data_IF_406538475154
#
_entry.id   IF_406538475154
#
_cell.length_a   1.000
_cell.length_b   1.000
_cell.length_c   1.000
_cell.angle_alpha   90.00
_cell.angle_beta   90.00
_cell.angle_gamma   90.00
#
_symmetry.space_group_name_H-M   'P 1'
#
loop_
_entity.id
_entity.type
_entity.pdbx_description
1 polymer ?
#
# COMPACT_ATOMS: atom_id res chain seq x y z
N UNK A 1 -11.14 9.83 -16.03
CA UNK A 1 -9.48 9.89 -16.47
C UNK A 1 -9.44 8.66 -16.04
N UNK A 2 -8.99 7.66 -16.82
CA UNK A 2 -8.52 5.91 -16.29
C UNK A 2 -6.68 5.97 -16.00
N UNK A 3 -6.64 5.41 -15.50
CA UNK A 3 -4.71 5.56 -15.27
C UNK A 3 -4.04 4.42 -16.16
N UNK A 4 -3.44 4.86 -16.65
CA UNK A 4 -2.90 4.73 -18.08
C UNK A 4 -1.67 3.11 -17.91
N UNK A 5 -1.57 2.81 -16.94
CA UNK A 5 -0.49 1.42 -16.39
C UNK A 5 -1.54 0.35 -16.09
N UNK A 6 -0.76 -0.73 -16.19
CA UNK A 6 -1.53 -1.90 -14.79
C UNK A 6 -0.88 -1.50 -13.57
N UNK A 7 -1.90 -1.66 -12.42
CA UNK A 7 -1.38 -1.96 -10.76
C UNK A 7 -1.42 -2.95 -11.15
N UNK A 8 0.16 -3.39 -10.42
CA UNK A 8 0.68 -4.56 -10.54
C UNK A 8 0.09 -4.90 -8.65
N UNK A 9 0.34 -4.63 -7.93
CA UNK A 9 0.53 -4.79 -6.72
C UNK A 9 -0.01 -3.87 -5.60
N UNK A 10 -1.40 -4.02 -4.54
CA UNK A 10 -1.33 -3.11 -4.02
C UNK A 10 -1.38 -3.45 -2.14
N UNK A 11 -0.82 -2.38 -1.65
CA UNK A 11 -0.08 -2.78 -0.25
C UNK A 11 -0.90 -2.28 0.69
N UNK A 12 -2.16 -3.17 1.39
CA UNK A 12 -2.82 -2.51 2.53
C UNK A 12 -2.42 -2.38 3.83
N UNK A 13 -2.41 -1.79 4.60
CA UNK A 13 -1.96 -1.62 6.32
C UNK A 13 -3.37 -2.04 6.90
N UNK A 14 -3.87 -2.92 7.75
CA UNK A 14 -4.62 -3.23 8.36
C UNK A 14 -4.69 -1.84 9.60
N UNK A 15 -6.06 -1.15 9.55
CA UNK A 15 -5.95 -0.40 11.08
C UNK A 15 -6.25 -1.19 12.32
N UNK A 16 -5.52 -1.30 13.00
CA UNK A 16 -5.64 -1.72 14.38
C UNK A 16 -6.80 -1.27 15.23
N UNK A 17 -7.53 -2.62 15.63
CA UNK A 17 -8.47 -2.70 16.62
C UNK A 17 -9.77 -3.08 16.11
N UNK A 18 -10.26 -3.15 15.16
CA UNK A 18 -11.58 -3.53 14.66
C UNK A 18 -11.94 -4.50 13.55
N UNK A 19 -10.90 -4.74 12.39
CA UNK A 19 -11.06 -5.66 11.54
C UNK A 19 -10.49 -7.08 10.74
N UNK A 20 -9.67 -7.25 12.23
CA UNK A 20 -8.65 -8.28 11.73
C UNK A 20 -9.78 -9.60 11.39
N UNK A 21 -10.82 -9.90 12.16
CA UNK A 21 -11.73 -11.12 12.01
C UNK A 21 -12.95 -11.14 10.52
N UNK A 22 -13.07 -9.85 10.62
CA UNK A 22 -14.13 -9.41 9.94
C UNK A 22 -13.98 -9.31 8.24
N UNK A 23 -12.77 -8.78 8.00
CA UNK A 23 -12.07 -8.76 6.60
C UNK A 23 -11.40 -10.08 5.99
N UNK A 24 -11.15 -10.72 7.41
CA UNK A 24 -9.64 -11.85 6.43
C UNK A 24 -10.73 -12.76 5.79
N UNK A 25 -12.14 -12.84 6.34
CA UNK A 25 -13.13 -14.22 5.56
C UNK A 25 -13.76 -13.58 4.48
N UNK A 26 -14.27 -12.25 4.18
CA UNK A 26 -15.07 -11.54 3.44
C UNK A 26 -14.23 -11.00 2.03
N UNK A 27 -13.20 -10.20 2.88
CA UNK A 27 -12.32 -9.28 1.54
C UNK A 27 -11.82 -10.47 0.69
N UNK A 28 -11.22 -11.16 1.49
CA UNK A 28 -10.06 -12.20 0.34
C UNK A 28 -10.85 -12.85 -0.71
N UNK A 29 -11.91 -13.30 -1.10
CA UNK A 29 -12.87 -14.27 -2.06
C UNK A 29 -13.70 -12.87 -2.37
N UNK A 30 -14.41 -11.64 -2.14
CA UNK A 30 -14.73 -10.54 -3.25
C UNK A 30 -13.67 -9.92 -4.04
N UNK A 31 -12.29 -9.35 -3.35
CA UNK A 31 -11.46 -9.03 -3.83
C UNK A 31 -10.68 -9.29 -4.68
N UNK A 32 -10.64 -10.76 -4.62
CA UNK A 32 -9.45 -11.31 -5.89
C UNK A 32 -9.91 -11.90 -6.84
N UNK A 33 -11.28 -11.92 -7.26
CA UNK A 33 -12.12 -11.97 -8.60
C UNK A 33 -12.25 -10.94 -9.44
N UNK A 34 -12.33 -9.68 -9.06
CA UNK A 34 -12.80 -8.14 -9.61
C UNK A 34 -11.27 -7.59 -10.01
N UNK A 35 -10.16 -7.78 -9.43
CA UNK A 35 -8.66 -6.82 -9.73
C UNK A 35 -7.72 -7.82 -10.29
N UNK A 36 -7.03 -7.27 -11.64
CA UNK A 36 -6.26 -7.66 -12.48
C UNK A 36 -4.61 -7.16 -11.75
N UNK A 37 -4.80 -7.14 -10.30
CA UNK A 37 -3.65 -7.04 -9.56
C UNK A 37 -3.74 -7.67 -7.92
N UNK A 38 -2.12 -7.81 -7.80
CA UNK A 38 -2.09 -8.55 -6.36
C UNK A 38 -2.62 -8.05 -5.21
N UNK A 39 -3.37 -7.89 -4.44
CA UNK A 39 -3.50 -7.51 -2.97
C UNK A 39 -2.90 -8.29 -1.67
N UNK A 40 -1.91 -7.22 -0.67
CA UNK A 40 -1.15 -8.11 0.07
C UNK A 40 -1.30 -6.76 1.30
N UNK A 41 -1.89 -7.77 2.27
CA UNK A 41 -2.65 -7.11 2.98
C UNK A 41 -1.78 -7.56 4.29
N UNK A 42 -1.12 -6.23 4.92
CA UNK A 42 0.11 -6.26 6.02
C UNK A 42 -0.72 -5.96 7.72
N UNK A 43 0.15 -6.69 8.50
CA UNK A 43 -0.75 -6.43 9.80
C UNK A 43 -0.04 -5.38 10.56
N UNK A 44 0.80 -4.64 9.98
CA UNK A 44 2.04 -3.35 10.56
C UNK A 44 2.67 -2.98 9.68
N UNK A 45 3.35 -1.93 9.59
CA UNK A 45 4.08 -1.18 8.70
C UNK A 45 5.51 -1.91 8.36
N UNK A 46 6.27 -2.51 9.57
CA UNK A 46 6.88 -3.74 9.29
C UNK A 46 7.29 -5.21 8.69
N UNK A 47 6.02 -5.37 8.36
CA UNK A 47 6.00 -6.41 7.27
C UNK A 47 6.13 -5.86 6.12
N UNK A 48 6.04 -3.92 5.54
CA UNK A 48 5.76 -3.58 4.35
C UNK A 48 7.93 -3.75 3.69
N UNK A 49 8.11 -3.59 4.85
CA UNK A 49 9.75 -3.86 4.70
C UNK A 49 10.07 -4.90 4.11
N UNK A 50 9.40 -5.90 3.75
CA UNK A 50 10.11 -7.26 2.97
C UNK A 50 9.78 -7.37 1.94
N UNK A 51 8.42 -6.27 1.53
CA UNK A 51 8.49 -6.59 0.15
C UNK A 51 9.05 -4.87 -0.30
N UNK A 52 9.24 -3.68 0.15
CA UNK A 52 10.33 -2.18 0.14
C UNK A 52 10.84 -2.27 0.52
N UNK A 53 12.22 -1.79 0.06
CA UNK A 53 13.58 -1.31 0.63
C UNK A 53 13.06 0.11 1.39
N UNK A 54 13.80 0.75 2.77
CA UNK A 54 13.87 1.76 3.50
C UNK A 54 13.88 2.83 3.13
N UNK A 55 15.09 3.10 1.92
CA UNK A 55 14.77 3.83 0.76
C UNK A 55 13.97 4.51 -0.02
N UNK A 56 13.34 3.40 -0.25
CA UNK A 56 12.05 3.70 -1.38
C UNK A 56 10.55 4.35 -0.48
N UNK A 57 10.58 4.15 0.76
CA UNK A 57 9.77 4.31 1.50
C UNK A 57 9.53 5.95 2.34
N UNK A 58 8.68 6.64 2.48
CA UNK A 58 8.85 7.90 2.62
C UNK A 58 8.68 7.62 4.54
N UNK A 59 9.44 8.67 5.55
CA UNK A 59 9.89 8.82 6.88
C UNK A 59 8.08 8.24 7.48
N UNK A 60 7.00 8.72 6.67
CA UNK A 60 5.57 8.75 7.42
C UNK A 60 5.42 7.11 7.66
N UNK A 61 5.86 5.71 6.84
CA UNK A 61 5.82 4.55 7.00
C UNK A 61 7.46 4.45 7.43
N UNK A 62 8.34 4.72 7.95
CA UNK A 62 9.26 4.43 8.59
C UNK A 62 10.94 3.78 7.61
N UNK A 63 10.48 4.92 6.90
CA UNK A 63 11.48 4.71 5.62
C UNK A 63 12.15 5.81 5.72
N UNK A 64 13.61 5.61 4.94
CA UNK A 64 14.71 6.86 4.86
C UNK A 64 14.21 7.97 3.83
N UNK A 65 13.10 7.91 2.97
CA UNK A 65 13.09 8.92 1.47
C UNK A 65 12.04 10.35 2.20
N UNK A 66 12.59 11.58 2.11
CA UNK A 66 12.68 12.40 2.40
C UNK A 66 10.87 13.01 1.70
N UNK A 67 10.36 13.47 2.11
CA UNK A 67 8.73 13.37 1.33
C UNK A 67 8.40 15.05 2.01
N UNK A 68 8.51 15.96 0.34
CA UNK A 68 7.81 16.95 0.57
C UNK A 68 6.94 17.43 0.06
N UNK A 69 5.66 17.83 0.01
CA UNK A 69 4.50 17.75 -0.81
C UNK A 69 4.87 18.80 -2.02
N UNK A 70 5.51 19.91 -1.25
CA UNK A 70 5.30 20.84 -2.09
C UNK A 70 6.44 20.48 -3.02
N UNK A 71 8.00 20.54 -3.48
CA UNK A 71 8.77 19.60 -4.04
C UNK A 71 8.33 19.03 -5.09
N UNK A 72 7.59 17.68 -4.66
CA UNK A 72 7.25 16.57 -4.99
C UNK A 72 5.95 16.74 -6.14
N UNK A 73 4.66 17.95 -6.04
CA UNK A 73 4.15 18.66 -7.11
C UNK A 73 4.94 19.26 -7.45
N UNK A 74 5.79 20.25 -7.46
CA UNK A 74 6.86 21.21 -8.42
C UNK A 74 7.06 19.63 -9.71
N UNK A 75 8.02 18.59 -8.86
CA UNK A 75 8.48 17.60 -9.97
C UNK A 75 7.60 17.13 -10.70
N UNK A 76 6.13 16.92 -10.78
CA UNK A 76 4.90 16.72 -11.46
C UNK A 76 5.12 16.57 -13.12
N UNK A 77 5.78 17.83 -13.25
CA UNK A 77 5.66 18.66 -14.46
C UNK A 77 6.65 17.92 -15.41
#
# INVERSE_FOLDING_TARGET
AYFPGLVHVAYVLRPVGFLQKAISEVSNKLFREDFKFRVIVLANVTELYDFIEKDQLTEQLGGDLPYCHHTWIQNRI
#
